data_IF_823554936119
#
_entry.id   IF_823554936119
#
_cell.length_a   1.000
_cell.length_b   1.000
_cell.length_c   1.000
_cell.angle_alpha   90.00
_cell.angle_beta   90.00
_cell.angle_gamma   90.00
#
_symmetry.space_group_name_H-M   'P 1'
#
loop_
_entity.id
_entity.type
_entity.pdbx_description
1 polymer ?
#
# COMPACT_ATOMS: atom_id res chain seq x y z
N UNK A 1 -7.62 -7.03 10.64
CA UNK A 1 -7.78 -8.71 10.97
C UNK A 1 -9.01 -9.28 10.46
N UNK A 2 -10.18 -8.77 10.27
CA UNK A 2 -11.48 -9.64 9.36
C UNK A 2 -11.05 -10.21 8.22
N UNK A 3 -10.51 -8.96 7.09
CA UNK A 3 -10.11 -8.90 5.95
C UNK A 3 -8.91 -10.21 6.16
N UNK A 4 -7.86 -10.20 6.65
CA UNK A 4 -6.90 -11.26 6.75
C UNK A 4 -7.73 -12.71 6.94
N UNK A 5 -8.34 -12.62 7.94
CA UNK A 5 -9.01 -13.71 8.61
C UNK A 5 -10.26 -14.35 6.97
N UNK A 6 -11.28 -13.64 6.66
CA UNK A 6 -11.76 -13.88 5.44
C UNK A 6 -11.26 -14.60 4.47
N UNK A 7 -10.24 -13.77 4.27
CA UNK A 7 -9.03 -13.95 3.31
C UNK A 7 -8.48 -15.75 3.21
N UNK A 8 -8.03 -16.19 4.72
CA UNK A 8 -7.07 -17.27 4.68
C UNK A 8 -8.51 -18.64 4.82
N UNK A 9 -9.83 -17.90 5.13
CA UNK A 9 -10.44 -18.98 5.59
C UNK A 9 -11.62 -19.11 4.20
N UNK A 10 -11.54 -18.57 3.50
CA UNK A 10 -12.28 -18.30 1.70
C UNK A 10 -13.48 -18.09 2.51
N UNK A 11 -13.83 -17.24 3.26
CA UNK A 11 -14.98 -16.75 3.66
C UNK A 11 -15.74 -15.71 3.31
N UNK A 12 -15.00 -15.15 1.98
CA UNK A 12 -15.60 -13.92 1.11
C UNK A 12 -17.01 -14.42 0.40
N UNK A 13 -18.22 -13.65 0.85
CA UNK A 13 -19.46 -13.96 0.46
C UNK A 13 -19.48 -14.20 -1.10
N UNK A 14 -18.82 -13.31 -2.05
CA UNK A 14 -18.81 -13.45 -3.42
C UNK A 14 -17.78 -14.19 -3.92
N UNK A 15 -16.98 -14.81 -3.31
CA UNK A 15 -15.90 -16.04 -3.68
C UNK A 15 -14.74 -15.18 -4.55
N UNK A 16 -15.10 -13.93 -5.20
CA UNK A 16 -14.41 -13.06 -5.79
C UNK A 16 -13.59 -11.57 -5.62
N UNK A 17 -13.86 -11.84 -3.86
CA UNK A 17 -13.02 -10.45 -3.28
C UNK A 17 -12.45 -10.57 -2.69
N UNK A 18 -11.19 -10.41 -3.02
CA UNK A 18 -9.65 -10.12 -2.12
C UNK A 18 -9.76 -9.67 -1.55
N UNK A 19 -8.73 -9.30 0.01
CA UNK A 19 -8.62 -8.51 0.96
C UNK A 19 -7.29 -7.57 -0.01
N UNK A 20 -7.69 -6.67 -0.20
CA UNK A 20 -6.95 -5.89 -1.55
C UNK A 20 -6.45 -4.24 -0.47
N UNK A 21 -6.81 -4.69 0.96
CA UNK A 21 -6.20 -3.62 1.96
C UNK A 21 -5.08 -3.71 2.66
N UNK A 22 -3.56 -3.42 2.66
CA UNK A 22 -2.51 -3.52 3.72
C UNK A 22 -2.26 -2.52 4.62
N UNK A 23 -2.31 -3.09 5.80
CA UNK A 23 -1.56 -2.34 6.79
C UNK A 23 -0.89 -1.59 6.68
N UNK A 24 -0.37 -0.49 6.72
CA UNK A 24 1.52 -0.52 7.08
C UNK A 24 2.13 0.75 8.43
N UNK A 25 2.51 -0.19 8.52
CA UNK A 25 2.79 0.62 10.07
C UNK A 25 4.39 1.54 9.54
N UNK A 26 4.14 2.86 10.12
CA UNK A 26 4.66 4.05 9.45
C UNK A 26 5.43 4.38 11.01
N UNK A 27 6.87 4.91 10.68
CA UNK A 27 7.62 5.55 11.75
C UNK A 27 8.76 6.04 11.63
N UNK A 28 9.26 7.23 11.92
CA UNK A 28 10.69 7.92 11.39
C UNK A 28 11.38 7.10 12.58
N UNK A 29 10.84 6.68 13.73
CA UNK A 29 11.95 6.36 14.84
C UNK A 29 11.67 4.69 14.48
N UNK A 30 13.33 3.93 14.45
CA UNK A 30 13.30 2.43 14.55
C UNK A 30 13.29 1.91 15.72
N UNK A 31 13.05 0.36 16.09
CA UNK A 31 12.87 -0.06 17.37
C UNK A 31 11.55 0.22 17.82
N UNK A 32 10.36 -0.07 17.82
CA UNK A 32 9.45 0.00 17.68
C UNK A 32 7.86 -1.24 17.23
N UNK A 33 9.02 -2.30 17.27
CA UNK A 33 8.65 -3.36 17.37
C UNK A 33 7.62 -3.70 16.16
N UNK A 34 7.59 -2.87 14.72
CA UNK A 34 6.72 -2.77 13.39
C UNK A 34 6.78 -4.13 12.93
N UNK A 35 8.54 -4.60 12.69
CA UNK A 35 8.45 -6.05 12.26
C UNK A 35 7.85 -7.31 13.02
N UNK A 36 8.62 -7.17 14.57
CA UNK A 36 8.28 -8.28 15.15
C UNK A 36 6.52 -8.20 15.42
N UNK A 37 5.72 -7.30 15.43
CA UNK A 37 3.93 -7.04 15.28
C UNK A 37 3.52 -7.86 14.21
N UNK A 38 4.29 -7.64 12.79
CA UNK A 38 3.70 -8.25 11.88
C UNK A 38 3.79 -9.88 12.07
N UNK A 39 4.84 -10.20 12.70
CA UNK A 39 5.10 -11.89 13.20
C UNK A 39 4.43 -12.30 14.15
N UNK A 40 4.24 -11.64 14.92
CA UNK A 40 2.80 -12.31 15.67
C UNK A 40 1.84 -11.97 15.96
N UNK A 41 1.22 -11.75 14.84
CA UNK A 41 -0.01 -11.67 14.37
C UNK A 41 -0.28 -13.39 13.68
N UNK A 42 0.68 -13.83 13.63
CA UNK A 42 0.79 -15.74 13.41
C UNK A 42 0.75 -16.51 14.23
N UNK A 43 0.01 -17.06 14.63
CA UNK A 43 0.02 -18.54 15.25
C UNK A 43 1.27 -19.02 15.56
N UNK A 44 1.92 -19.74 16.09
CA UNK A 44 2.74 -20.64 16.68
C UNK A 44 2.79 -21.99 15.37
N UNK A 45 2.17 -22.19 15.34
CA UNK A 45 1.49 -23.32 14.23
C UNK A 45 1.59 -22.84 12.50
N UNK A 46 1.43 -21.77 12.19
CA UNK A 46 1.34 -21.16 11.18
C UNK A 46 2.27 -20.25 10.52
N UNK A 47 3.71 -20.01 11.86
CA UNK A 47 4.78 -19.18 11.16
C UNK A 47 5.56 -19.44 10.06
N UNK A 48 5.36 -20.87 9.52
CA UNK A 48 5.92 -21.12 8.46
C UNK A 48 4.93 -20.42 6.92
N UNK A 49 4.30 -20.02 7.14
CA UNK A 49 3.10 -19.44 6.15
C UNK A 49 3.69 -17.71 6.08
N UNK A 50 4.45 -16.77 7.05
CA UNK A 50 4.80 -15.86 7.10
C UNK A 50 6.03 -15.72 6.70
N UNK A 51 6.42 -14.27 5.45
CA UNK A 51 7.44 -14.45 4.38
C UNK A 51 7.53 -12.72 4.64
N UNK A 52 8.63 -12.24 4.82
CA UNK A 52 9.27 -10.77 4.57
C UNK A 52 9.86 -10.76 3.23
N UNK A 53 10.44 -11.60 2.42
CA UNK A 53 10.92 -11.76 1.06
C UNK A 53 10.02 -11.99 0.18
N UNK A 54 9.28 -10.87 -0.43
CA UNK A 54 8.44 -10.46 -1.43
C UNK A 54 9.46 -10.02 -2.46
N UNK A 55 9.76 -10.80 -3.80
CA UNK A 55 10.23 -9.90 -5.00
C UNK A 55 9.21 -9.27 -5.76
N UNK A 56 9.15 -8.56 -6.33
CA UNK A 56 8.31 -8.34 -7.91
C UNK A 56 9.27 -7.71 -8.77
N UNK A 57 10.28 -8.20 -8.47
CA UNK A 57 10.79 -8.72 -9.94
C UNK A 57 10.28 -10.08 -10.91
N UNK A 58 9.77 -10.55 -10.51
CA UNK A 58 9.52 -12.03 -10.92
C UNK A 58 7.67 -12.12 -10.65
N UNK A 59 7.28 -11.61 -11.69
CA UNK A 59 5.42 -11.61 -11.00
C UNK A 59 5.40 -13.17 -10.77
N UNK A 60 5.66 -14.28 -11.89
CA UNK A 60 5.56 -15.72 -11.51
C UNK A 60 5.96 -16.06 -10.22
N UNK A 61 6.86 -15.96 -9.67
CA UNK A 61 7.65 -16.21 -8.42
C UNK A 61 6.68 -15.05 -7.33
N UNK A 62 6.12 -13.95 -7.54
CA UNK A 62 5.35 -13.04 -6.64
C UNK A 62 3.62 -14.32 -6.42
N UNK A 63 3.27 -14.03 -7.90
CA UNK A 63 2.18 -14.79 -7.75
C UNK A 63 2.11 -16.48 -7.18
N UNK A 64 3.00 -16.91 -7.02
CA UNK A 64 3.52 -18.42 -6.60
C UNK A 64 3.08 -18.05 -4.89
N UNK A 65 3.99 -17.00 -4.23
CA UNK A 65 3.94 -16.97 -2.93
C UNK A 65 2.45 -16.42 -2.54
N UNK A 66 1.74 -15.90 -3.30
CA UNK A 66 -0.14 -15.24 -2.97
C UNK A 66 -0.83 -16.78 -2.73
N UNK A 67 -0.23 -17.81 -3.17
CA UNK A 67 -0.89 -19.21 -2.93
C UNK A 67 -0.03 -19.59 -1.84
N UNK A 68 0.69 -19.39 -1.14
CA UNK A 68 1.46 -20.16 -0.87
C UNK A 68 1.24 -19.62 1.06
N UNK A 69 2.06 -18.31 1.00
CA UNK A 69 1.89 -17.90 2.30
C UNK A 69 0.47 -17.29 3.14
N UNK A 70 0.26 -17.08 3.98
CA UNK A 70 -0.87 -16.30 4.61
C UNK A 70 -0.59 -15.01 4.69
N UNK A 71 0.43 -14.64 5.08
CA UNK A 71 0.59 -13.02 5.62
C UNK A 71 2.16 -12.83 4.91
N UNK A 72 2.15 -11.62 4.31
CA UNK A 72 3.01 -11.15 3.67
C UNK A 72 3.75 -10.11 3.81
N UNK A 73 4.33 -9.59 4.69
CA UNK A 73 5.38 -8.60 5.35
C UNK A 73 6.18 -7.97 4.20
N UNK A 74 5.81 -6.50 3.62
CA UNK A 74 6.34 -5.44 3.01
C UNK A 74 6.96 -4.63 3.37
N UNK A 75 8.04 -5.39 4.10
CA UNK A 75 8.91 -4.71 4.97
C UNK A 75 10.08 -3.79 4.01
N UNK A 76 10.01 -2.50 5.14
CA UNK A 76 10.60 -1.49 4.73
C UNK A 76 10.21 -0.92 2.61
N UNK A 77 8.49 -0.76 2.95
CA UNK A 77 7.60 -0.42 1.75
C UNK A 77 8.10 0.99 1.41
N UNK A 78 9.09 1.69 2.05
CA UNK A 78 9.57 3.38 1.11
C UNK A 78 10.48 2.68 0.41
N UNK A 79 11.23 1.81 0.41
CA UNK A 79 11.93 1.31 -0.57
C UNK A 79 11.56 0.86 -1.98
N UNK A 80 10.12 0.23 -2.17
CA UNK A 80 10.01 -0.34 -2.83
C UNK A 80 9.89 0.62 -4.06
N UNK A 81 10.20 1.03 -5.33
CA UNK A 81 9.84 1.46 -6.57
C UNK A 81 9.10 1.75 -7.12
N UNK A 82 8.24 2.88 -7.54
CA UNK A 82 7.16 3.71 -8.08
C UNK A 82 6.53 2.85 -9.19
N UNK A 83 7.60 1.84 -10.33
CA UNK A 83 7.69 0.86 -11.13
C UNK A 83 6.91 -0.28 -10.49
N UNK A 84 7.10 -0.74 -9.33
CA UNK A 84 6.69 -2.10 -8.83
C UNK A 84 5.75 -1.74 -8.63
N UNK A 85 4.99 -0.95 -8.29
CA UNK A 85 3.22 -0.35 -7.87
C UNK A 85 2.37 -0.86 -8.26
N UNK A 86 2.12 -0.46 -9.91
CA UNK A 86 1.13 -0.90 -10.47
C UNK A 86 1.24 -2.79 -10.10
N UNK A 87 2.24 -3.70 -10.45
CA UNK A 87 2.28 -4.62 -10.39
C UNK A 87 1.81 -5.22 -8.93
N UNK A 88 2.24 -4.70 -7.29
CA UNK A 88 1.84 -4.77 -6.50
C UNK A 88 0.21 -4.54 -6.57
N UNK A 89 -0.42 -3.98 -6.89
CA UNK A 89 -1.77 -3.08 -6.86
C UNK A 89 -2.72 -4.34 -7.46
N UNK A 90 -2.13 -4.63 -8.76
CA UNK A 90 -3.05 -6.11 -9.09
C UNK A 90 -3.12 -6.79 -8.83
N UNK A 91 -1.80 -7.37 -8.19
CA UNK A 91 -1.87 -8.73 -7.08
C UNK A 91 -2.50 -8.83 -6.09
N UNK A 92 -2.47 -7.27 -4.91
CA UNK A 92 -3.52 -7.23 -3.90
C UNK A 92 -4.68 -7.20 -4.24
N UNK A 93 -5.36 -7.21 -5.73
CA UNK A 93 -6.60 -7.42 -5.92
C UNK A 93 -7.18 -8.66 -6.60
N UNK A 94 -6.11 -9.60 -6.88
CA UNK A 94 -6.33 -10.73 -7.58
C UNK A 94 -7.07 -11.80 -6.72
N UNK A 95 -8.24 -12.07 -6.85
CA UNK A 95 -8.91 -13.26 -5.91
C UNK A 95 -8.47 -14.99 -6.44
N UNK A 96 -7.93 -15.33 -7.62
CA UNK A 96 -7.12 -16.26 -7.82
C UNK A 96 -6.06 -16.20 -8.83
N UNK A 97 -5.26 -17.01 -8.60
CA UNK A 97 -3.84 -17.27 -9.12
C UNK A 97 -3.88 -18.36 -10.04
N UNK A 98 -2.96 -18.05 -11.62
CA UNK A 98 -3.15 -18.86 -12.38
C UNK A 98 -1.21 -19.76 -12.48
N UNK A 99 -1.00 -20.29 -11.86
CA UNK A 99 0.60 -20.70 -11.49
C UNK A 99 0.24 -21.88 -11.85
N UNK A 100 1.86 -21.82 -13.10
CA UNK A 100 2.17 -22.82 -13.85
C UNK A 100 3.05 -23.35 -12.99
N UNK A 101 2.79 -24.98 -12.61
CA UNK A 101 4.04 -25.87 -11.80
C UNK A 101 4.82 -26.25 -13.23
N UNK A 102 5.71 -26.46 -12.54
CA UNK A 102 7.25 -27.12 -13.35
C UNK A 102 6.92 -28.42 -14.01
N UNK A 103 6.71 -28.49 -15.36
CA UNK A 103 7.05 -29.91 -15.93
C UNK A 103 5.30 -30.12 -16.26
N UNK A 104 4.29 -29.21 -15.60
CA UNK A 104 3.14 -29.13 -16.43
C UNK A 104 2.96 -28.46 -17.50
N UNK A 105 1.88 -28.87 -18.77
CA UNK A 105 1.65 -28.15 -19.76
C UNK A 105 0.25 -27.45 -19.52
N UNK A 106 -0.65 -27.87 -18.65
CA UNK A 106 -1.88 -26.68 -18.14
C UNK A 106 -1.36 -25.63 -16.71
N UNK A 107 -1.87 -24.34 -16.58
CA UNK A 107 -1.95 -23.72 -15.43
C UNK A 107 -2.69 -24.32 -14.88
N UNK A 108 -2.55 -24.14 -13.21
CA UNK A 108 -3.62 -24.60 -12.47
C UNK A 108 -3.98 -23.35 -11.91
N UNK A 109 -5.43 -23.01 -11.33
CA UNK A 109 -6.04 -22.04 -10.61
C UNK A 109 -5.81 -22.49 -9.35
N UNK A 110 -5.52 -21.46 -8.63
CA UNK A 110 -5.58 -21.83 -6.95
C UNK A 110 -5.76 -20.25 -6.33
N UNK A 111 -6.78 -20.58 -5.22
CA UNK A 111 -6.97 -19.75 -4.57
C UNK A 111 -6.06 -18.68 -3.96
N UNK A 112 -6.16 -17.09 -4.08
CA UNK A 112 -5.45 -16.18 -3.35
C UNK A 112 -5.25 -16.32 -1.65
N UNK A 113 -4.41 -17.09 -0.78
CA UNK A 113 -4.73 -17.19 0.42
C UNK A 113 -4.14 -15.91 1.44
N UNK A 114 -3.07 -15.38 0.25
CA UNK A 114 -2.01 -14.02 0.74
C UNK A 114 -3.09 -13.07 1.30
N UNK A 115 -2.65 -12.19 2.48
CA UNK A 115 -2.79 -10.84 3.12
C UNK A 115 -1.51 -10.41 3.11
N UNK A 116 -1.59 -8.93 2.74
CA UNK A 116 -0.32 -7.98 3.19
C UNK A 116 -0.63 -6.98 4.43
N UNK A 117 0.78 -6.70 4.77
CA UNK A 117 0.82 -5.85 5.89
C UNK A 117 2.49 -5.25 5.27
N UNK A 118 2.62 -3.69 5.70
CA UNK A 118 3.87 -3.73 5.72
C UNK A 118 4.61 -2.53 6.78
N UNK A 119 5.84 -2.43 6.66
CA UNK A 119 6.22 -1.66 7.94
C UNK A 119 7.06 -0.57 7.00
N UNK A 120 7.14 0.31 7.70
CA UNK A 120 8.12 2.01 6.90
C UNK A 120 8.64 3.04 8.28
N UNK A 121 10.13 2.94 7.66
CA UNK A 121 10.95 3.69 8.30
C UNK A 121 10.50 5.73 7.87
N UNK A 122 9.76 5.69 6.90
CA UNK A 122 9.69 6.75 6.31
C UNK A 122 8.20 7.35 6.31
N UNK A 123 7.68 8.62 6.75
CA UNK A 123 6.58 8.86 6.95
C UNK A 123 5.97 9.05 5.33
N UNK A 124 6.73 9.69 4.48
CA UNK A 124 6.74 9.96 3.18
C UNK A 124 6.95 8.90 2.17
N UNK A 125 5.87 7.71 2.43
CA UNK A 125 5.89 6.31 1.54
C UNK A 125 5.11 6.22 0.66
N UNK A 126 3.83 7.31 -0.04
CA UNK A 126 3.15 7.09 -0.61
C UNK A 126 3.73 7.93 -2.27
N UNK A 127 3.95 6.89 -3.21
CA UNK A 127 4.28 7.79 -4.64
C UNK A 127 3.05 8.05 -5.62
N UNK A 128 2.16 7.33 -5.20
CA UNK A 128 0.95 7.30 -6.15
C UNK A 128 -0.64 7.38 -5.37
N UNK A 129 -0.54 9.00 -6.04
CA UNK A 129 -2.17 9.20 -5.16
C UNK A 129 -3.72 8.28 -5.75
N UNK A 130 -3.38 8.14 -6.73
CA UNK A 130 -4.60 7.20 -7.49
C UNK A 130 -4.81 5.56 -7.17
N UNK A 131 -4.05 5.30 -6.30
CA UNK A 131 -4.55 3.94 -5.82
C UNK A 131 -4.02 3.57 -4.04
N UNK A 132 -3.66 4.81 -3.67
CA UNK A 132 -3.42 4.63 -2.45
C UNK A 132 -4.40 4.14 -1.42
N UNK A 133 -5.99 3.76 -1.11
CA UNK A 133 -6.91 3.41 -0.70
C UNK A 133 -6.48 2.57 -0.63
N UNK A 134 -5.56 1.32 -1.05
CA UNK A 134 -5.10 0.27 -0.71
C UNK A 134 -4.20 -0.11 0.43
N UNK A 135 -3.67 1.00 1.27
CA UNK A 135 -2.55 1.19 1.85
C UNK A 135 -3.37 1.67 3.39
N UNK A 136 -3.68 1.19 4.13
CA UNK A 136 -3.71 1.68 5.41
C UNK A 136 -3.00 2.82 5.95
N UNK A 137 -2.14 3.42 6.15
CA UNK A 137 -1.11 3.78 7.03
C UNK A 137 -1.48 4.11 8.19
N UNK A 138 -0.58 3.94 9.42
CA UNK A 138 -0.73 3.87 10.50
C UNK A 138 0.61 4.48 11.17
N UNK A 139 0.23 5.67 11.64
CA UNK A 139 1.79 6.26 12.45
C UNK A 139 1.56 5.77 13.78
N UNK A 140 2.80 5.05 14.49
CA UNK A 140 3.06 5.07 15.33
C UNK A 140 3.77 6.21 16.46
N UNK A 141 3.01 6.28 17.68
CA UNK A 141 3.36 7.17 18.33
C UNK A 141 4.08 6.59 19.47
N UNK A 142 4.20 5.43 19.93
CA UNK A 142 5.03 4.48 20.51
C UNK A 142 5.48 3.30 20.41
N UNK A 143 6.35 2.52 20.97
CA UNK A 143 6.69 1.16 20.90
C UNK A 143 5.23 0.67 21.06
N UNK A 144 5.38 -1.04 20.29
CA UNK A 144 4.27 -2.07 20.24
C UNK A 144 4.91 -3.08 21.39
N UNK A 145 4.08 -2.81 22.08
CA UNK A 145 4.43 -4.58 23.07
C UNK A 145 4.33 -5.66 22.49
N UNK A 146 5.71 -6.14 22.32
CA UNK A 146 5.78 -7.36 21.61
C UNK A 146 5.81 -8.46 22.48
N UNK A 147 5.94 -8.31 23.66
CA UNK A 147 6.37 -9.16 25.01
C UNK A 147 5.11 -10.01 25.57
N UNK A 148 4.03 -9.34 25.35
CA UNK A 148 2.88 -10.14 25.87
C UNK A 148 2.47 -11.00 24.90
N UNK A 149 1.87 -12.42 25.74
CA UNK A 149 1.13 -13.28 24.38
C UNK A 149 -0.21 -12.85 24.14
N UNK A 150 0.06 -12.98 23.00
CA UNK A 150 -1.01 -13.26 22.08
C UNK A 150 -2.18 -14.65 21.89
N UNK A 151 -3.67 -14.74 23.16
CA UNK A 151 -4.24 -15.57 22.36
C UNK A 151 -4.83 -16.33 21.65
N UNK A 152 -4.01 -16.28 20.29
CA UNK A 152 -3.97 -17.01 18.84
C UNK A 152 -5.43 -17.38 18.91
N UNK A 153 -5.74 -18.61 19.63
CA UNK A 153 -6.93 -19.10 19.56
C UNK A 153 -8.48 -19.03 19.59
N UNK A 154 -8.35 -17.61 20.11
CA UNK A 154 -9.24 -17.10 21.04
C UNK A 154 -9.79 -15.59 20.01
N UNK A 155 -8.74 -14.93 19.77
CA UNK A 155 -8.69 -13.98 18.47
C UNK A 155 -9.18 -14.82 17.11
N UNK A 156 -8.65 -16.23 16.88
CA UNK A 156 -9.07 -16.23 15.55
C UNK A 156 -10.57 -16.90 15.55
N UNK A 157 -11.22 -17.60 17.03
CA UNK A 157 -12.17 -18.00 16.85
C UNK A 157 -13.01 -16.87 17.01
N UNK A 158 -13.01 -16.07 17.58
CA UNK A 158 -13.86 -14.24 17.48
C UNK A 158 -14.23 -13.93 16.22
N UNK A 159 -12.04 -13.69 15.48
CA UNK A 159 -13.07 -13.44 14.09
C UNK A 159 -13.95 -13.96 12.96
N UNK A 160 -13.45 -15.31 13.75
CA UNK A 160 -14.02 -16.42 12.81
C UNK A 160 -16.04 -16.67 13.03
N UNK A 161 -16.06 -16.32 14.37
CA UNK A 161 -17.59 -16.33 14.85
C UNK A 161 -18.08 -14.65 13.98
N UNK A 162 -17.38 -13.69 14.21
CA UNK A 162 -18.02 -12.40 13.66
C UNK A 162 -18.02 -12.47 12.28
N UNK A 163 -17.29 -13.24 11.08
CA UNK A 163 -17.48 -13.29 9.77
C UNK A 163 -18.76 -14.55 9.56
N UNK A 164 -18.82 -15.48 10.49
CA UNK A 164 -19.70 -16.38 9.80
C UNK A 164 -21.09 -15.10 10.53
N UNK A 165 -21.24 -14.24 11.24
CA UNK A 165 -22.24 -13.60 11.43
C UNK A 165 -22.74 -12.78 10.71
N UNK A 166 -21.93 -12.72 9.74
CA UNK A 166 -21.97 -11.35 8.39
C UNK A 166 -21.76 -10.09 8.80
N UNK A 167 -20.27 -10.20 9.89
CA UNK A 167 -19.16 -9.00 9.57
C UNK A 167 -19.03 -8.45 8.67
N UNK A 168 -18.90 -7.46 8.25
CA UNK A 168 -18.13 -7.01 6.99
C UNK A 168 -16.73 -6.89 7.23
N UNK A 169 -15.80 -7.69 6.17
CA UNK A 169 -14.97 -7.87 5.81
C UNK A 169 -13.36 -6.88 5.32
N UNK A 170 -14.34 -5.82 4.53
CA UNK A 170 -13.80 -4.83 3.47
C UNK A 170 -14.36 -3.27 3.72
N UNK A 171 -13.61 -2.78 3.04
CA UNK A 171 -14.12 -1.19 3.35
C UNK A 171 -15.23 -0.95 2.56
N UNK A 172 -16.22 -0.16 2.53
CA UNK A 172 -16.57 0.60 1.24
C UNK A 172 -15.84 1.68 0.41
N UNK A 173 -17.29 1.90 -0.50
CA UNK A 173 -16.59 3.29 -1.03
C UNK A 173 -16.09 4.73 -0.04
N UNK A 174 -17.29 4.56 0.50
CA UNK A 174 -16.65 6.50 1.69
C UNK A 174 -15.40 6.33 2.54
N UNK A 175 -15.68 4.85 3.40
CA UNK A 175 -14.36 4.21 4.22
C UNK A 175 -13.05 4.40 3.42
N UNK A 176 -13.17 3.61 2.31
CA UNK A 176 -12.33 3.71 0.79
C UNK A 176 -11.81 5.54 0.79
N UNK A 177 -12.77 6.55 0.88
CA UNK A 177 -12.69 7.72 0.94
C UNK A 177 -11.57 8.38 1.85
N UNK A 178 -12.08 7.80 3.43
CA UNK A 178 -11.77 8.14 4.38
C UNK A 178 -9.95 8.35 4.83
N UNK A 179 -9.58 6.77 3.90
CA UNK A 179 -8.44 6.18 4.09
C UNK A 179 -7.51 6.82 3.32
N UNK A 180 -8.26 7.63 1.85
CA UNK A 180 -7.27 8.12 1.09
C UNK A 180 -6.91 9.28 1.71
N UNK A 181 -8.10 10.11 2.17
CA UNK A 181 -8.09 11.46 2.97
C UNK A 181 -6.73 11.56 4.09
N UNK A 182 -7.09 10.01 4.36
CA UNK A 182 -6.38 10.07 5.88
C UNK A 182 -4.67 9.94 5.04
N UNK A 183 -4.40 8.92 3.87
CA UNK A 183 -3.31 8.99 3.77
C UNK A 183 -2.21 10.06 2.29
N UNK A 184 -3.13 11.32 2.86
CA UNK A 184 -2.88 12.67 2.25
C UNK A 184 -1.43 13.14 3.35
N UNK A 185 -1.34 12.65 4.38
CA UNK A 185 -0.33 13.23 5.52
C UNK A 185 1.02 12.38 5.10
N UNK A 186 1.15 11.17 4.24
CA UNK A 186 1.82 10.28 3.72
C UNK A 186 2.60 9.79 2.71
N UNK A 187 2.22 11.16 1.33
CA UNK A 187 2.55 10.79 0.18
C UNK A 187 4.18 11.78 0.12
N UNK A 188 4.63 11.29 -0.97
CA UNK A 188 6.08 11.84 -1.18
C UNK A 188 6.21 13.22 -1.38
N UNK A 189 6.83 14.18 -0.75
CA UNK A 189 6.95 15.07 -1.00
C UNK A 189 7.87 15.11 -2.70
N UNK A 190 7.12 16.12 -3.73
CA UNK A 190 8.13 15.88 -4.90
C UNK A 190 8.33 17.87 -5.37
N UNK A 191 9.69 17.75 -5.31
CA UNK A 191 10.28 19.33 -4.83
C UNK A 191 9.65 20.10 -6.12
N UNK A 192 9.29 19.43 -7.22
CA UNK A 192 8.65 20.73 -8.38
C UNK A 192 6.81 20.86 -7.68
N UNK A 193 6.26 20.56 -6.90
CA UNK A 193 5.36 20.69 -5.76
C UNK A 193 5.92 21.71 -4.87
N UNK A 194 6.56 21.46 -4.41
CA UNK A 194 6.93 22.67 -3.39
C UNK A 194 7.44 23.96 -4.51
N UNK A 195 8.39 23.82 -5.11
CA UNK A 195 8.65 25.00 -6.29
C UNK A 195 7.34 25.69 -6.70
N UNK A 196 6.43 24.85 -7.29
CA UNK A 196 5.50 25.11 -7.75
C UNK A 196 4.68 26.28 -6.72
N UNK A 197 4.08 25.50 -5.67
CA UNK A 197 3.68 26.55 -4.52
C UNK A 197 4.44 28.23 -3.83
N UNK A 198 5.80 27.35 -4.34
CA UNK A 198 6.54 29.09 -3.69
C UNK A 198 6.36 30.48 -5.26
N UNK A 199 6.43 29.67 -6.27
CA UNK A 199 6.10 30.34 -7.38
C UNK A 199 5.05 30.85 -7.89
N UNK A 200 4.13 30.22 -7.51
CA UNK A 200 2.45 30.60 -8.38
C UNK A 200 1.44 29.80 -7.36
N UNK A 201 0.21 30.33 -7.19
CA UNK A 201 -1.20 29.41 -7.00
C UNK A 201 -1.96 29.62 -8.06
N UNK A 202 -3.11 29.00 -8.08
CA UNK A 202 -3.91 29.20 -8.89
C UNK A 202 -4.89 30.31 -8.84
N UNK A 203 -5.56 30.69 -10.05
CA UNK A 203 -6.52 31.84 -10.23
C UNK A 203 -7.73 31.04 -9.40
N UNK A 204 -8.63 32.55 -8.49
CA UNK A 204 -9.85 32.28 -7.73
C UNK A 204 -10.48 33.30 -9.52
N UNK A 205 -12.33 32.98 -9.07
CA UNK A 205 -12.94 34.07 -9.15
C UNK A 205 -13.09 35.71 -8.98
N UNK A 206 -12.10 35.80 -7.86
CA UNK A 206 -11.98 36.95 -7.23
C UNK A 206 -10.53 37.67 -7.94
N UNK A 207 -10.03 36.98 -8.84
CA UNK A 207 -8.66 37.68 -9.43
C UNK A 207 -8.96 38.33 -10.86
N UNK A 208 -7.92 39.57 -10.71
CA UNK A 208 -7.72 40.01 -11.99
C UNK A 208 -7.94 39.54 -13.65
N UNK A 209 -8.71 39.69 -13.91
CA UNK A 209 -8.33 38.46 -15.13
C UNK A 209 -7.21 38.73 -16.08
N UNK A 210 -6.63 40.14 -16.52
CA UNK A 210 -5.57 40.66 -16.74
C UNK A 210 -4.35 40.30 -16.00
N UNK A 211 -4.54 39.61 -15.04
CA UNK A 211 -3.31 39.32 -14.16
C UNK A 211 -2.75 37.80 -14.35
N UNK A 212 -4.19 37.27 -14.43
CA UNK A 212 -4.36 35.73 -14.24
C UNK A 212 -3.21 35.40 -16.06
N UNK A 213 -1.93 34.54 -15.61
CA UNK A 213 -1.46 33.98 -16.48
C UNK A 213 -1.87 32.68 -16.64
N UNK A 214 -2.13 32.31 -18.32
CA UNK A 214 -2.65 30.83 -18.53
C UNK A 214 -0.97 30.84 -19.05
N UNK A 215 -0.52 29.66 -18.46
CA UNK A 215 0.76 28.69 -18.73
C UNK A 215 0.33 27.06 -18.87
N UNK A 216 1.25 26.85 -20.20
CA UNK A 216 1.73 25.15 -20.43
C UNK A 216 2.23 25.17 -19.03
N UNK A 217 2.71 23.32 -18.97
CA UNK A 217 2.94 22.63 -17.97
C UNK A 217 4.63 22.81 -18.35
N UNK A 218 4.45 23.07 -19.67
CA UNK A 218 6.80 23.19 -20.29
C UNK A 218 6.90 24.94 -19.59
N UNK A 219 6.12 25.79 -20.26
CA UNK A 219 6.22 26.76 -19.41
C UNK A 219 6.34 27.54 -17.86
N UNK A 220 5.49 26.50 -17.56
CA UNK A 220 5.43 26.68 -16.04
C UNK A 220 6.98 25.79 -15.65
N UNK A 221 7.02 24.85 -15.83
CA UNK A 221 8.02 24.34 -15.64
C UNK A 221 9.62 25.02 -15.99
N UNK A 222 9.93 25.68 -17.15
CA UNK A 222 11.02 26.66 -17.00
C UNK A 222 10.52 27.59 -16.63
N UNK A 223 9.60 28.50 -16.34
CA UNK A 223 9.44 29.26 -14.42
C UNK A 223 10.12 29.25 -13.46
N UNK A 224 9.43 27.94 -13.00
CA UNK A 224 10.25 27.36 -11.95
C UNK A 224 11.88 26.83 -11.61
N UNK A 225 12.16 26.81 -13.23
CA UNK A 225 13.45 26.36 -13.32
C UNK A 225 14.26 27.25 -13.11
N UNK A 226 13.65 28.44 -13.79
CA UNK A 226 14.70 29.83 -13.90
C UNK A 226 14.49 30.59 -12.60
N UNK A 227 13.69 30.41 -11.44
CA UNK A 227 13.18 31.02 -9.92
C UNK A 227 13.94 30.04 -8.77
N UNK A 228 13.93 28.42 -9.38
CA UNK A 228 14.37 28.01 -8.15
C UNK A 228 15.71 27.04 -8.94
N UNK A 229 16.86 27.42 -9.52
CA UNK A 229 18.08 26.50 -10.28
C UNK A 229 18.42 25.34 -9.38
N UNK A 230 18.89 25.70 -8.21
CA UNK A 230 19.20 24.56 -7.55
C UNK A 230 18.51 23.36 -6.89
N UNK A 231 17.31 23.89 -6.37
CA UNK A 231 16.05 22.69 -6.33
C UNK A 231 15.87 21.64 -7.58
N UNK A 232 15.82 22.66 -9.17
CA UNK A 232 14.98 22.17 -10.29
C UNK A 232 16.68 21.68 -10.89
N UNK A 233 17.18 21.39 -10.32
CA UNK A 233 18.93 20.98 -10.90
C UNK A 233 18.41 19.29 -11.95
N UNK A 234 18.96 19.14 -12.63
CA UNK A 234 18.63 17.87 -13.17
C UNK A 234 17.57 17.85 -13.63
N UNK A 235 16.51 18.44 -13.68
CA UNK A 235 15.17 18.13 -14.06
C UNK A 235 14.90 18.38 -15.53
N UNK A 236 14.16 17.80 -16.01
CA UNK A 236 13.49 17.76 -17.36
C UNK A 236 12.08 17.90 -17.41
N UNK A 237 11.18 19.19 -17.84
CA UNK A 237 9.93 18.67 -18.49
C UNK A 237 9.50 17.52 -19.32
N UNK A 238 8.33 16.94 -18.69
CA UNK A 238 8.07 15.70 -19.45
C UNK A 238 7.31 16.44 -20.66
N UNK A 239 7.57 15.62 -21.61
CA UNK A 239 6.91 15.37 -22.96
C UNK A 239 6.12 14.78 -22.74
N UNK A 240 4.71 14.91 -22.64
CA UNK A 240 3.51 13.85 -23.54
C UNK A 240 3.82 13.87 -24.77
N UNK A 241 4.29 12.58 -24.97
CA UNK A 241 4.14 11.69 -26.52
C UNK A 241 2.68 11.41 -27.02
#
# INVERSE_FOLDING_TARGET
MLGLSAQWMQLNPDNNRANSVAPLLVSSRQGLGKSTFCRLLMPDTLKSYYTESYDLSSPASAEAKLAAYGLINLDEFDKLGASKMPLLKNLMQASALNIRKAYKHSASSLPRIASFIGTSNREDLLVDRTGSRRFLCVSLKHAIDCTTSVEHKQLYAQLKTELLSGERSWFNKEEEQTIQQHNALFYKHVPEEEVFRLCFRFATEEDNPQEVLSLSATQLFERMKAAHPSIMRGMTAYRDR
#
